data_IF_519896250736
#
_entry.id   IF_519896250736
#
_cell.length_a   1.000
_cell.length_b   1.000
_cell.length_c   1.000
_cell.angle_alpha   90.00
_cell.angle_beta   90.00
_cell.angle_gamma   90.00
#
_symmetry.space_group_name_H-M   'P 1'
#
loop_
_entity.id
_entity.type
_entity.pdbx_description
1 polymer ?
#
# COMPACT_ATOMS: atom_id res chain seq x y z
N UNK A 1 4.49 -24.13 -38.61
CA UNK A 1 3.17 -23.47 -37.94
C UNK A 1 4.11 -22.46 -36.51
N UNK A 2 4.52 -21.37 -37.08
CA UNK A 2 5.46 -20.85 -36.04
C UNK A 2 4.47 -20.41 -34.37
N UNK A 3 5.18 -20.70 -33.84
CA UNK A 3 4.61 -20.63 -32.58
C UNK A 3 5.29 -18.78 -32.20
N UNK A 4 3.83 -17.71 -32.29
CA UNK A 4 4.35 -16.28 -31.85
C UNK A 4 4.30 -16.33 -30.22
N UNK A 5 5.71 -16.41 -29.89
CA UNK A 5 6.54 -15.94 -28.76
C UNK A 5 5.73 -14.41 -28.24
N UNK A 6 4.51 -14.72 -27.77
CA UNK A 6 3.61 -13.38 -27.01
C UNK A 6 4.84 -12.73 -26.16
N UNK A 7 5.84 -12.15 -26.24
CA UNK A 7 6.79 -11.16 -25.44
C UNK A 7 5.59 -10.03 -24.69
N UNK A 8 5.03 -10.15 -23.68
CA UNK A 8 4.38 -9.04 -22.49
C UNK A 8 5.19 -8.31 -22.62
N UNK A 9 4.69 -6.89 -23.32
CA UNK A 9 5.88 -6.10 -23.14
C UNK A 9 5.18 -5.16 -21.63
N UNK A 10 6.31 -5.64 -20.82
CA UNK A 10 5.88 -4.77 -19.52
C UNK A 10 6.28 -3.67 -19.52
N UNK A 11 6.19 -2.26 -19.09
CA UNK A 11 6.87 -1.09 -19.17
C UNK A 11 8.00 -1.58 -17.56
N UNK A 12 8.59 -0.64 -17.90
CA UNK A 12 10.21 -1.11 -17.05
C UNK A 12 9.87 -0.53 -15.63
N UNK A 13 9.11 0.62 -15.69
CA UNK A 13 8.68 0.99 -14.13
C UNK A 13 7.15 0.13 -13.30
N UNK A 14 7.04 -0.62 -13.78
CA UNK A 14 6.22 -1.75 -13.63
C UNK A 14 6.30 -3.00 -13.38
N UNK A 15 7.70 -3.38 -14.05
CA UNK A 15 8.64 -4.81 -14.34
C UNK A 15 9.77 -4.98 -12.37
N UNK A 16 9.80 -3.33 -12.23
CA UNK A 16 10.93 -3.23 -10.98
C UNK A 16 10.18 -2.38 -10.34
N UNK A 17 8.84 -2.75 -10.04
CA UNK A 17 7.95 -1.96 -9.23
C UNK A 17 8.35 -2.70 -7.57
N UNK A 18 8.77 -1.85 -6.48
CA UNK A 18 9.25 -2.53 -5.47
C UNK A 18 8.16 -3.40 -4.87
N UNK A 19 8.30 -4.53 -4.12
CA UNK A 19 7.15 -5.80 -3.71
C UNK A 19 7.43 -5.72 -2.45
N UNK A 20 8.37 -5.28 -2.13
CA UNK A 20 9.02 -5.78 -0.49
C UNK A 20 9.32 -4.53 0.31
N UNK A 21 9.68 -4.58 1.83
CA UNK A 21 10.08 -3.30 2.41
C UNK A 21 11.50 -3.24 2.06
N UNK A 22 12.00 -4.14 1.77
CA UNK A 22 13.84 -3.97 1.85
C UNK A 22 13.66 -3.28 0.20
N UNK A 23 13.27 -3.64 -0.74
CA UNK A 23 12.80 -2.57 -1.79
C UNK A 23 12.77 -1.16 -2.08
N UNK A 24 12.64 -0.98 -0.51
CA UNK A 24 11.66 0.85 -0.52
C UNK A 24 13.32 1.31 0.21
N UNK A 25 13.39 2.16 -0.84
CA UNK A 25 14.95 3.15 -0.96
C UNK A 25 14.40 3.89 -0.43
N UNK A 26 15.82 4.50 0.83
CA UNK A 26 15.14 6.23 1.08
C UNK A 26 14.05 6.38 2.53
N UNK A 27 13.59 5.39 2.60
CA UNK A 27 12.36 5.06 3.72
C UNK A 27 12.73 4.31 4.98
N UNK A 28 13.64 3.84 5.39
CA UNK A 28 13.93 3.22 6.41
C UNK A 28 13.41 3.53 7.44
N UNK A 29 13.21 4.69 7.96
CA UNK A 29 12.79 5.04 9.42
C UNK A 29 11.47 4.40 9.37
N UNK A 30 10.25 4.51 8.08
CA UNK A 30 8.91 4.00 7.97
C UNK A 30 9.45 2.83 8.31
N UNK A 31 10.29 1.76 7.55
CA UNK A 31 10.02 0.70 7.79
C UNK A 31 10.57 0.00 9.25
N UNK A 32 11.23 0.25 9.74
CA UNK A 32 11.74 1.12 11.44
C UNK A 32 10.81 0.82 12.02
N UNK A 33 9.71 1.50 11.93
CA UNK A 33 8.57 1.69 12.85
C UNK A 33 7.16 0.78 12.54
N UNK A 34 7.24 0.20 11.45
CA UNK A 34 6.63 -0.47 11.33
C UNK A 34 6.77 -1.82 11.43
N UNK A 35 8.26 -2.06 11.61
CA UNK A 35 8.82 -3.37 12.26
C UNK A 35 8.33 -3.31 13.83
N UNK A 36 8.77 -2.41 14.19
CA UNK A 36 8.32 -2.24 15.60
C UNK A 36 6.85 -2.22 15.93
N UNK A 37 5.74 -1.67 15.00
CA UNK A 37 4.41 -1.69 15.65
C UNK A 37 4.11 -2.81 15.00
N UNK A 38 4.88 -4.05 14.27
CA UNK A 38 4.28 -5.67 14.10
C UNK A 38 4.57 -6.37 15.28
N UNK A 39 5.68 -6.29 15.66
CA UNK A 39 6.53 -7.35 16.63
C UNK A 39 5.61 -6.84 17.53
N UNK A 40 5.17 -5.46 18.17
CA UNK A 40 4.73 -5.21 19.68
C UNK A 40 3.04 -5.35 19.37
N UNK A 41 2.68 -5.72 18.53
CA UNK A 41 0.51 -6.31 18.14
C UNK A 41 0.60 -4.81 18.35
N UNK A 42 0.70 -3.55 17.74
CA UNK A 42 0.01 -2.51 18.16
C UNK A 42 -0.25 -1.37 16.67
N UNK A 43 -0.69 -2.26 15.71
CA UNK A 43 -0.40 -1.49 14.67
C UNK A 43 -1.92 -0.50 14.53
N UNK A 44 -1.28 0.62 13.46
CA UNK A 44 -2.30 1.34 13.81
C UNK A 44 -3.57 1.12 12.68
N UNK A 45 -4.81 1.89 13.29
CA UNK A 45 -6.28 1.79 12.61
C UNK A 45 -6.09 2.39 11.08
N UNK A 46 -4.99 3.59 11.12
CA UNK A 46 -5.42 4.45 10.18
C UNK A 46 -3.51 5.10 9.56
N UNK A 47 -3.00 4.95 8.54
CA UNK A 47 -2.24 5.33 8.10
C UNK A 47 -2.68 6.37 6.85
N UNK A 48 -1.62 7.62 7.03
CA UNK A 48 -1.69 8.23 6.13
C UNK A 48 -0.24 8.61 5.42
N UNK A 49 -0.32 8.62 3.97
CA UNK A 49 0.95 8.59 3.13
C UNK A 49 0.78 9.64 2.67
N UNK A 50 2.09 10.76 2.62
CA UNK A 50 2.54 11.82 2.07
C UNK A 50 3.38 11.53 1.73
N UNK A 51 3.69 12.89 0.08
CA UNK A 51 4.88 12.46 -0.61
C UNK A 51 4.18 13.39 -1.91
N UNK A 52 5.16 13.70 -2.60
CA UNK A 52 5.10 14.22 -4.70
C UNK A 52 4.39 12.77 -5.14
N UNK A 53 4.37 13.42 -6.22
CA UNK A 53 3.55 12.63 -6.92
C UNK A 53 4.89 11.65 -7.48
N UNK A 54 4.67 10.21 -7.56
CA UNK A 54 5.84 8.99 -8.15
C UNK A 54 6.30 8.76 -7.15
N UNK A 55 6.40 9.02 -5.82
CA UNK A 55 7.53 8.91 -5.08
C UNK A 55 7.09 7.22 -4.19
N UNK A 56 5.99 6.63 -4.76
CA UNK A 56 5.48 5.25 -4.58
C UNK A 56 4.82 5.28 -3.53
N UNK A 57 3.64 6.30 -3.37
CA UNK A 57 2.45 5.73 -2.14
C UNK A 57 1.98 4.87 -1.91
N UNK A 58 1.36 4.37 -3.30
CA UNK A 58 0.21 3.32 -3.81
C UNK A 58 1.14 2.18 -3.56
N UNK A 59 2.28 2.16 -3.94
CA UNK A 59 3.51 0.70 -4.09
C UNK A 59 3.42 0.45 -2.27
N UNK A 60 4.25 1.38 -1.58
CA UNK A 60 4.09 1.61 -0.15
C UNK A 60 3.06 0.75 0.30
N UNK A 61 1.81 1.19 0.21
CA UNK A 61 0.57 1.07 0.21
C UNK A 61 -0.07 -0.20 0.52
N UNK A 62 0.24 -1.12 -0.94
CA UNK A 62 0.36 -2.48 -1.30
C UNK A 62 1.51 -3.25 -0.37
N UNK A 63 2.32 -2.47 -0.07
CA UNK A 63 3.75 -3.29 0.91
C UNK A 63 3.50 -3.63 1.97
N UNK A 64 2.87 -2.26 2.69
CA UNK A 64 1.99 -2.62 3.77
C UNK A 64 0.79 -3.33 4.24
N UNK A 65 0.29 -3.55 3.51
CA UNK A 65 -1.06 -4.27 3.05
C UNK A 65 -0.17 -6.08 2.80
N UNK A 66 0.86 -5.82 1.93
CA UNK A 66 1.08 -7.41 2.27
C UNK A 66 1.63 -7.75 3.63
N UNK A 67 2.48 -7.29 4.04
CA UNK A 67 2.83 -7.11 5.26
C UNK A 67 2.21 -7.64 6.72
N UNK A 68 0.99 -6.71 6.35
CA UNK A 68 -0.85 -6.73 7.33
C UNK A 68 -0.86 -8.52 7.12
N UNK A 69 -1.06 -8.69 5.85
CA UNK A 69 -1.96 -10.26 5.65
C UNK A 69 -1.50 -11.57 5.07
N UNK A 70 0.06 -11.21 4.64
CA UNK A 70 1.04 -12.31 4.76
C UNK A 70 1.14 -13.19 6.09
N UNK A 71 0.56 -14.67 5.69
CA UNK A 71 0.02 -15.99 5.78
C UNK A 71 1.55 -16.79 5.96
N UNK A 72 2.84 -16.38 5.40
CA UNK A 72 4.08 -17.15 5.05
C UNK A 72 3.42 -18.39 4.23
N UNK A 73 4.39 -18.99 4.15
CA UNK A 73 4.41 -20.43 2.92
C UNK A 73 3.80 -21.36 3.88
N UNK A 74 3.61 -21.71 5.28
CA UNK A 74 2.83 -22.46 5.83
C UNK A 74 1.64 -21.85 6.42
N UNK A 75 1.20 -21.07 6.77
CA UNK A 75 -0.35 -20.18 6.84
C UNK A 75 -0.27 -19.82 7.74
N UNK A 76 0.67 -19.49 8.50
CA UNK A 76 0.90 -19.57 10.08
C UNK A 76 1.80 -18.31 10.18
N UNK A 77 2.19 -17.57 9.88
CA UNK A 77 3.02 -16.57 9.75
C UNK A 77 2.08 -14.83 10.15
N UNK A 78 2.49 -14.00 11.08
CA UNK A 78 1.64 -13.42 11.98
C UNK A 78 1.91 -12.04 10.34
N UNK A 79 1.75 -10.57 11.18
CA UNK A 79 2.38 -9.16 9.96
C UNK A 79 3.74 -9.67 10.97
N UNK A 80 4.09 -9.05 9.37
CA UNK A 80 5.77 -8.77 9.21
C UNK A 80 6.05 -7.80 8.08
N UNK A 81 7.37 -7.42 8.44
CA UNK A 81 7.64 -6.55 7.47
C UNK A 81 8.52 -6.93 6.11
N UNK A 82 8.66 -8.55 6.19
CA UNK A 82 8.93 -9.90 5.80
C UNK A 82 7.99 -10.93 5.18
N UNK A 83 7.18 -9.91 4.36
CA UNK A 83 5.79 -10.31 3.65
C UNK A 83 6.80 -11.81 2.37
N UNK A 84 6.52 -12.73 2.12
CA UNK A 84 6.76 -14.21 1.65
C UNK A 84 6.48 -14.03 0.09
N UNK A 85 5.71 -12.67 -0.45
CA UNK A 85 5.85 -13.03 -1.86
C UNK A 85 5.00 -13.78 -2.87
N UNK A 86 4.98 -15.17 -2.10
CA UNK A 86 4.57 -16.39 -2.60
C UNK A 86 3.25 -16.99 -1.90
N UNK A 87 2.27 -16.61 -1.11
CA UNK A 87 0.95 -17.07 -0.27
C UNK A 87 0.29 -16.00 -1.43
N UNK A 88 -1.27 -16.81 -1.35
CA UNK A 88 -2.12 -15.91 -2.25
C UNK A 88 -2.79 -14.68 -1.68
N UNK A 89 -2.22 -14.24 -0.47
CA UNK A 89 -2.38 -12.98 -0.17
C UNK A 89 -1.78 -12.17 -0.75
N UNK A 90 0.19 -12.44 -0.86
CA UNK A 90 0.62 -11.66 -1.17
C UNK A 90 0.60 -11.35 -2.94
N UNK A 91 0.25 -12.39 -3.60
CA UNK A 91 0.09 -12.72 -5.00
C UNK A 91 -1.49 -11.31 -5.33
N UNK A 92 -2.68 -12.12 -4.56
CA UNK A 92 -3.15 -11.13 -4.87
C UNK A 92 -3.34 -9.58 -4.72
N UNK A 93 -2.68 -9.27 -3.83
CA UNK A 93 -1.91 -7.76 -3.15
C UNK A 93 -1.40 -7.16 -4.67
N UNK A 94 -0.16 -7.86 -4.58
CA UNK A 94 0.55 -6.99 -5.57
C UNK A 94 -0.55 -7.19 -7.00
N UNK A 95 -1.01 -7.75 -7.24
CA UNK A 95 -2.00 -8.07 -8.99
C UNK A 95 -3.44 -6.92 -8.48
N UNK A 96 -3.66 -6.35 -7.48
CA UNK A 96 -4.71 -5.56 -7.58
C UNK A 96 -5.87 -6.53 -7.11
N UNK A 97 -6.09 -7.38 -6.85
CA UNK A 97 -7.44 -8.25 -6.88
C UNK A 97 -7.77 -9.29 -5.60
N UNK A 98 -7.26 -8.33 -4.62
CA UNK A 98 -7.80 -9.20 -3.55
C UNK A 98 -9.09 -8.79 -2.83
N UNK A 99 -9.62 -9.76 -2.51
CA UNK A 99 -11.37 -9.62 -2.19
C UNK A 99 -11.06 -8.23 -0.98
N UNK A 100 -10.16 -8.61 0.08
CA UNK A 100 -10.30 -8.09 1.43
C UNK A 100 -9.22 -7.04 1.26
N UNK A 101 -9.09 -6.83 0.44
CA UNK A 101 -7.74 -5.09 -0.11
C UNK A 101 -8.13 -4.35 -0.83
N UNK A 102 -9.15 -3.62 -0.69
CA UNK A 102 -9.88 -2.38 -1.58
C UNK A 102 -8.52 -1.32 -2.13
N UNK A 103 -8.76 -1.24 -3.14
CA UNK A 103 -8.00 0.30 -4.25
C UNK A 103 -8.75 1.27 -4.40
N UNK A 104 -9.17 2.07 -4.08
CA UNK A 104 -9.77 3.04 -4.87
C UNK A 104 -8.79 4.53 -5.19
N UNK A 105 -8.89 5.50 -6.32
CA UNK A 105 -8.54 6.76 -6.08
C UNK A 105 -9.40 7.73 -6.16
N UNK A 106 -9.66 8.47 -4.98
CA UNK A 106 -10.43 9.31 -4.65
C UNK A 106 -10.81 10.66 -6.12
N UNK A 107 -9.65 10.36 -6.75
CA UNK A 107 -9.71 11.39 -8.05
C UNK A 107 -11.02 10.75 -9.10
N UNK A 108 -10.91 9.84 -8.77
CA UNK A 108 -12.14 9.10 -10.09
C UNK A 108 -13.45 9.05 -9.38
N UNK A 109 -13.38 9.07 -7.64
CA UNK A 109 -14.62 8.48 -7.24
C UNK A 109 -14.54 9.58 -5.60
N UNK A 110 -15.25 10.63 -6.17
CA UNK A 110 -14.81 11.98 -4.67
C UNK A 110 -16.46 11.94 -3.96
N UNK A 111 -17.25 11.07 -4.63
CA UNK A 111 -18.72 11.32 -4.09
C UNK A 111 -18.68 10.49 -2.68
N UNK A 112 -19.99 11.37 -1.77
CA UNK A 112 -20.30 10.82 -0.81
C UNK A 112 -20.71 9.16 -0.41
N UNK A 113 -21.22 8.94 -1.60
CA UNK A 113 -21.90 7.70 -1.83
C UNK A 113 -20.76 6.34 -2.02
N UNK A 114 -19.88 6.56 -2.97
CA UNK A 114 -18.70 5.94 -3.00
C UNK A 114 -17.99 5.51 -1.51
N UNK A 115 -18.06 6.42 -0.84
CA UNK A 115 -17.46 6.51 0.74
C UNK A 115 -18.15 5.73 1.60
N UNK A 116 -19.40 6.01 1.29
CA UNK A 116 -20.56 4.76 2.13
C UNK A 116 -20.91 3.81 1.94
N UNK A 117 -20.28 3.20 0.47
CA UNK A 117 -20.18 1.94 0.16
C UNK A 117 -18.79 1.39 1.20
N UNK A 118 -18.06 2.33 1.27
CA UNK A 118 -17.08 1.43 2.06
C UNK A 118 -17.56 1.46 3.92
N UNK A 119 -18.40 2.31 4.15
CA UNK A 119 -18.56 2.39 5.45
C UNK A 119 -19.30 1.27 6.02
N UNK A 120 -19.80 1.18 4.82
CA UNK A 120 -21.38 -0.22 5.12
C UNK A 120 -20.34 -1.44 4.67
N UNK A 121 -19.31 -1.24 4.12
CA UNK A 121 -18.56 -2.69 4.09
C UNK A 121 -17.52 -2.66 4.97
N UNK A 122 -17.30 -1.86 6.14
CA UNK A 122 -16.40 -2.14 6.89
C UNK A 122 -16.91 -2.89 7.99
N UNK A 123 -18.27 -2.83 8.77
CA UNK A 123 -18.63 -3.64 9.67
C UNK A 123 -18.78 -5.04 9.50
N UNK A 124 -18.44 -5.93 7.86
CA UNK A 124 -18.33 -7.35 7.39
C UNK A 124 -16.87 -7.60 7.68
N UNK A 125 -16.64 -8.85 8.72
CA UNK A 125 -14.91 -8.84 8.88
C UNK A 125 -14.53 -9.33 7.16
N UNK A 126 -12.94 -9.35 7.50
CA UNK A 126 -12.51 -10.11 6.46
C UNK A 126 -12.89 -11.65 5.90
N UNK A 127 -13.03 -11.91 4.46
CA UNK A 127 -13.22 -12.96 3.57
C UNK A 127 -12.44 -14.12 3.82
N UNK A 128 -11.00 -13.62 3.84
CA UNK A 128 -9.89 -14.73 3.83
C UNK A 128 -8.97 -14.10 4.27
N UNK A 129 -8.74 -13.05 4.49
CA UNK A 129 -7.61 -12.09 4.95
C UNK A 129 -7.76 -12.15 6.80
N UNK A 130 -6.72 -11.88 7.39
CA UNK A 130 -6.44 -11.22 8.84
C UNK A 130 -7.21 -9.81 9.07
N UNK A 131 -6.83 -9.00 8.03
CA UNK A 131 -7.33 -7.10 7.96
C UNK A 131 -8.11 -7.20 6.73
N UNK A 132 -9.39 -6.40 6.90
CA UNK A 132 -9.46 -5.75 5.82
C UNK A 132 -9.24 -5.06 6.02
N UNK A 133 -8.60 -4.30 4.49
CA UNK A 133 -7.98 -3.17 4.28
C UNK A 133 -8.19 -2.08 3.01
N UNK A 134 -8.51 -0.93 3.15
CA UNK A 134 -9.02 0.06 2.23
C UNK A 134 -7.73 1.05 2.17
N UNK A 135 -7.23 0.90 0.64
CA UNK A 135 -6.10 1.69 -0.04
C UNK A 135 -6.66 3.17 -0.38
N UNK A 136 -6.98 4.23 0.31
CA UNK A 136 -8.10 5.47 -0.99
C UNK A 136 -6.45 6.18 -0.80
N UNK A 137 -6.06 6.75 -2.61
CA UNK A 137 -5.06 7.34 -3.41
C UNK A 137 -5.87 8.44 -3.20
N UNK A 138 -4.86 9.76 -3.56
CA UNK A 138 -5.16 11.02 -3.69
C UNK A 138 -6.47 11.32 -2.74
N UNK A 139 -6.65 11.40 -1.92
CA UNK A 139 -7.71 11.12 -0.11
C UNK A 139 -7.86 12.80 -0.34
N UNK A 140 -7.04 13.27 -0.85
CA UNK A 140 -7.21 14.77 -0.91
C UNK A 140 -8.95 15.84 -1.36
N UNK A 141 -8.74 14.71 -2.49
CA UNK A 141 -9.64 14.91 -3.82
C UNK A 141 -11.24 14.50 -2.93
N UNK A 142 -11.44 14.07 -1.65
CA UNK A 142 -12.60 13.48 -1.64
C UNK A 142 -13.42 14.99 -0.88
N UNK A 143 -14.83 15.08 -0.99
CA UNK A 143 -15.62 15.87 -0.62
C UNK A 143 -15.41 16.38 1.32
N UNK A 144 -15.54 17.30 1.67
CA UNK A 144 -15.86 17.22 3.09
C UNK A 144 -17.56 16.59 3.65
N UNK A 145 -17.65 16.15 3.19
CA UNK A 145 -19.33 15.26 3.33
C UNK A 145 -18.58 14.11 3.40
N UNK A 146 -17.98 13.31 2.48
CA UNK A 146 -17.04 12.41 2.12
C UNK A 146 -16.16 12.19 3.84
N UNK A 147 -15.45 12.80 3.47
CA UNK A 147 -14.07 12.90 5.10
C UNK A 147 -15.29 12.74 6.44
N UNK A 148 -16.36 14.03 6.61
CA UNK A 148 -16.74 13.60 7.74
C UNK A 148 -17.92 12.59 8.15
N UNK A 149 -18.10 11.90 6.47
CA UNK A 149 -19.19 10.19 6.94
C UNK A 149 -17.44 9.00 7.10
N UNK A 150 -15.90 9.27 7.10
CA UNK A 150 -15.25 8.68 7.26
C UNK A 150 -14.96 8.79 8.99
N UNK A 151 -14.83 9.51 9.60
CA UNK A 151 -14.55 10.41 10.75
C UNK A 151 -15.12 9.14 11.73
N UNK A 152 -16.49 8.92 11.76
CA UNK A 152 -16.73 8.17 12.79
C UNK A 152 -16.08 6.80 12.80
N UNK A 153 -15.88 6.00 11.70
CA UNK A 153 -15.39 4.92 11.53
C UNK A 153 -13.87 5.20 12.04
N UNK A 154 -13.41 6.37 11.60
CA UNK A 154 -11.87 6.49 12.15
C UNK A 154 -11.47 6.60 13.77
N UNK A 155 -13.42 7.24 14.75
CA UNK A 155 -13.31 7.06 15.61
C UNK A 155 -12.79 6.21 16.73
N UNK A 156 -14.00 5.06 15.91
CA UNK A 156 -14.20 3.97 16.65
C UNK A 156 -14.40 3.03 15.90
N UNK A 157 -12.95 2.20 14.93
CA UNK A 157 -12.64 1.12 14.02
C UNK A 157 -12.90 0.30 14.19
N UNK A 158 -13.46 -1.17 13.60
CA UNK A 158 -13.41 -2.31 14.19
C UNK A 158 -12.12 -2.70 14.11
N UNK A 159 -11.32 -3.85 15.01
CA UNK A 159 -10.65 -4.48 14.90
C UNK A 159 -9.95 -4.53 13.64
N UNK A 160 -10.27 -5.48 13.04
CA UNK A 160 -10.10 -6.43 11.63
C UNK A 160 -10.22 -5.18 10.65
N UNK A 161 -10.34 -3.66 10.76
CA UNK A 161 -10.43 -2.69 9.40
C UNK A 161 -8.87 -2.48 9.62
N UNK A 162 -8.22 -2.05 8.48
CA UNK A 162 -7.11 -0.92 8.63
C UNK A 162 -7.18 -0.15 7.11
N UNK A 163 -7.03 1.20 7.29
CA UNK A 163 -7.06 2.30 6.34
C UNK A 163 -5.84 3.01 5.95
N UNK A 164 -5.00 2.96 4.53
CA UNK A 164 -4.14 3.54 3.88
C UNK A 164 -4.56 4.53 3.52
N UNK A 165 -4.62 6.17 3.64
CA UNK A 165 -4.85 7.14 2.62
C UNK A 165 -3.37 7.27 2.19
N UNK A 166 -3.50 8.04 0.80
CA UNK A 166 -2.15 8.35 0.09
C UNK A 166 -2.60 9.56 -0.13
N UNK A 167 -1.77 10.71 -0.09
CA UNK A 167 -2.05 12.15 -0.74
C UNK A 167 -0.94 12.81 -1.16
N UNK A 168 -1.02 13.56 -2.27
CA UNK A 168 0.22 14.75 -2.72
C UNK A 168 0.11 16.28 -1.57
N UNK A 169 -1.27 16.27 -1.42
CA UNK A 169 -1.41 17.54 -0.74
C UNK A 169 -1.95 17.44 0.78
N UNK A 170 -1.19 17.18 1.82
CA UNK A 170 -1.41 17.09 3.23
C UNK A 170 -2.75 18.40 3.62
N UNK A 171 -2.17 19.25 2.91
CA UNK A 171 -2.66 20.35 3.51
C UNK A 171 -4.39 20.46 3.64
N UNK A 172 -4.57 19.81 2.30
CA UNK A 172 -6.17 20.01 2.42
C UNK A 172 -6.64 18.63 3.41
N UNK A 173 -6.33 17.69 3.85
CA UNK A 173 -6.47 17.06 4.47
C UNK A 173 -7.12 17.28 5.66
N UNK A 174 -8.34 17.30 6.21
CA UNK A 174 -8.96 17.83 7.97
C UNK A 174 -7.95 17.12 8.40
N UNK A 175 -7.76 18.37 9.47
CA UNK A 175 -6.85 17.49 10.96
C UNK A 175 -7.12 16.61 11.45
N UNK A 176 -9.04 16.64 12.03
CA UNK A 176 -9.73 15.98 12.22
C UNK A 176 -9.04 14.41 11.74
N UNK A 177 -9.28 13.80 10.33
CA UNK A 177 -8.78 12.96 10.01
C UNK A 177 -6.80 12.65 10.33
N UNK A 178 -6.28 13.91 9.97
CA UNK A 178 -4.85 13.33 10.41
C UNK A 178 -4.57 13.23 11.93
N UNK A 179 -5.08 13.67 12.67
CA UNK A 179 -5.06 13.40 14.23
C UNK A 179 -5.50 11.73 14.49
N UNK A 180 -6.17 11.16 13.60
CA UNK A 180 -6.60 9.57 13.57
C UNK A 180 -5.48 8.69 13.08
N UNK A 181 -4.26 9.39 12.08
CA UNK A 181 -3.73 8.88 11.16
C UNK A 181 -2.14 8.31 11.64
N UNK A 182 -1.98 7.10 11.36
CA UNK A 182 0.20 7.54 11.41
C UNK A 182 0.40 7.94 10.06
N UNK A 183 0.99 9.25 10.50
CA UNK A 183 1.88 9.67 9.53
C UNK A 183 3.37 9.17 8.99
N UNK A 184 3.60 8.74 7.36
CA UNK A 184 4.33 8.70 6.91
C UNK A 184 4.55 9.71 5.73
N UNK A 185 5.80 10.37 5.96
CA UNK A 185 6.29 11.29 4.66
C UNK A 185 7.14 11.28 3.69
N UNK A 186 6.81 10.36 3.10
CA UNK A 186 8.15 9.39 1.82
C UNK A 186 8.45 10.49 1.25
N UNK A 187 10.03 10.27 1.42
CA UNK A 187 11.08 10.95 0.44
C UNK A 187 11.22 10.82 -0.49
N UNK A 188 11.71 11.56 -1.41
CA UNK A 188 12.41 11.58 -3.03
C UNK A 188 13.44 11.10 -2.41
N UNK A 189 13.61 10.15 -3.44
CA UNK A 189 15.12 9.18 -3.58
C UNK A 189 16.06 10.32 -3.90
N UNK A 190 17.04 10.87 -3.23
CA UNK A 190 18.33 11.14 -3.50
C UNK A 190 18.96 11.18 -5.13
N UNK A 191 19.90 11.68 -5.69
CA UNK A 191 20.33 11.64 -7.08
C UNK A 191 21.63 10.26 -6.77
N UNK A 192 22.07 10.32 -6.12
CA UNK A 192 22.68 9.35 -5.80
C UNK A 192 22.50 7.91 -5.38
N UNK A 193 21.63 7.95 -4.30
CA UNK A 193 21.00 6.74 -4.07
C UNK A 193 20.41 6.21 -5.76
N UNK A 194 19.64 7.42 -6.16
CA UNK A 194 18.84 6.38 -7.69
C UNK A 194 19.73 6.53 -8.75
N UNK A 195 21.12 6.71 -8.86
CA UNK A 195 22.06 5.72 -9.53
C UNK A 195 22.64 4.59 -9.17
N UNK A 196 22.86 4.50 -8.00
CA UNK A 196 23.42 3.33 -7.11
C UNK A 196 22.12 2.32 -7.71
N UNK A 197 20.90 2.66 -7.63
CA UNK A 197 19.78 1.81 -7.96
C UNK A 197 19.66 1.33 -9.44
N UNK A 198 20.02 2.38 -10.18
CA UNK A 198 19.68 2.19 -11.44
C UNK A 198 20.93 1.30 -12.49
N UNK A 199 22.28 1.71 -11.44
CA UNK A 199 23.07 0.43 -12.11
C UNK A 199 23.33 -0.59 -11.82
N UNK A 200 22.60 -0.74 -10.57
CA UNK A 200 22.34 -1.92 -9.60
C UNK A 200 20.92 -2.95 -10.94
N UNK A 201 19.95 -2.12 -11.41
CA UNK A 201 18.99 -2.89 -12.04
C UNK A 201 19.60 -3.16 -13.85
N UNK A 202 20.59 -2.16 -14.09
CA UNK A 202 21.35 -2.26 -15.23
C UNK A 202 22.31 -3.64 -15.36
N UNK A 203 22.95 -4.13 -14.42
CA UNK A 203 23.55 -4.97 -13.91
C UNK A 203 22.77 -6.48 -14.28
N UNK A 204 21.83 -6.35 -13.46
CA UNK A 204 21.05 -7.73 -13.28
C UNK A 204 20.21 -7.92 -14.53
N UNK A 205 19.77 -6.86 -15.56
CA UNK A 205 19.72 -6.98 -16.51
C UNK A 205 20.11 -7.74 -17.50
N UNK A 206 21.32 -7.55 -17.93
CA UNK A 206 22.57 -8.13 -18.39
C UNK A 206 22.72 -9.51 -18.32
N UNK A 207 23.10 -9.71 -16.66
CA UNK A 207 23.14 -11.21 -16.01
C UNK A 207 22.09 -12.26 -16.42
N UNK A 208 20.65 -11.67 -16.70
CA UNK A 208 19.72 -12.54 -17.41
C UNK A 208 19.02 -12.41 -18.56
N UNK A 209 20.38 -11.98 -19.21
CA UNK A 209 20.03 -12.25 -20.48
C UNK A 209 21.46 -12.62 -21.33
N UNK A 210 21.97 -13.52 -20.62
CA UNK A 210 23.35 -14.31 -20.55
C UNK A 210 22.97 -15.79 -20.44
N UNK A 211 22.04 -16.46 -19.92
CA UNK A 211 21.49 -17.60 -20.12
C UNK A 211 20.17 -17.71 -21.10
#
# INVERSE_FOLDING_TARGET
>A
MTAEENTNYQVLARKYRPETFSDLIGQEAMVRTLKNAFEADRIAQAFMMTGIRGVGKTTTARIIAKGMNCIGLNGETGPTTNPCGKCEHCIAISEGRHVDVLEMDAASRTGVDDIREIIDSVHYRAASARFKIYIIDEVHMLSNNAFNALLKTLEEPPAHVKFIFATTEIRKVPVTVLSRCQRFDLRRIEPEEMIKTVSYTHLRAHETASD
#
